data_IF_757625103378
#
_entry.id   IF_757625103378
#
_cell.length_a   1.000
_cell.length_b   1.000
_cell.length_c   1.000
_cell.angle_alpha   90.00
_cell.angle_beta   90.00
_cell.angle_gamma   90.00
#
_symmetry.space_group_name_H-M   'P 1'
#
loop_
_entity.id
_entity.type
_entity.pdbx_description
1 polymer ?
#
# COMPACT_ATOMS: atom_id res chain seq x y z
N UNK A 1 -9.62 -3.17 4.83
CA UNK A 1 -9.08 -1.85 4.88
C UNK A 1 -9.76 -1.07 3.10
N UNK A 2 -10.81 -0.12 3.36
CA UNK A 2 -10.72 0.10 1.85
C UNK A 2 -9.60 1.36 1.28
N UNK A 3 -10.10 1.70 0.41
CA UNK A 3 -8.97 3.16 -0.34
C UNK A 3 -8.79 3.84 0.65
N UNK A 4 -10.36 4.22 1.03
CA UNK A 4 -10.20 5.94 1.80
C UNK A 4 -9.74 5.37 3.28
N UNK A 5 -9.50 4.31 3.91
CA UNK A 5 -8.84 3.95 4.80
C UNK A 5 -7.33 4.17 4.94
N UNK A 6 -7.15 3.37 3.93
CA UNK A 6 -5.49 3.78 3.26
C UNK A 6 -4.94 5.13 3.25
N UNK A 7 -5.76 5.75 2.63
CA UNK A 7 -5.31 6.65 2.40
C UNK A 7 -5.35 7.94 3.88
N UNK A 8 -5.98 7.82 4.56
CA UNK A 8 -6.51 8.19 5.80
C UNK A 8 -5.04 7.25 7.05
N UNK A 9 -4.60 6.43 6.99
CA UNK A 9 -3.49 5.89 7.98
C UNK A 9 -2.58 6.56 7.35
N UNK A 10 -1.99 6.74 6.18
CA UNK A 10 -0.65 7.17 5.90
C UNK A 10 -0.73 8.94 5.72
N UNK A 11 -1.75 9.37 5.76
CA UNK A 11 -2.06 10.78 5.30
C UNK A 11 -1.41 11.17 4.01
N UNK A 12 -1.46 10.21 3.00
CA UNK A 12 -1.53 10.16 1.06
C UNK A 12 -2.82 10.64 0.75
N UNK A 13 -2.42 10.69 -0.61
CA UNK A 13 -3.66 11.08 -1.71
C UNK A 13 -3.44 9.58 -2.27
N UNK A 14 -4.42 9.48 -3.21
CA UNK A 14 -4.79 8.71 -4.53
C UNK A 14 -3.86 8.70 -5.31
N UNK A 15 -2.83 9.22 -6.04
CA UNK A 15 -1.77 9.48 -6.42
C UNK A 15 -0.82 9.05 -6.12
N UNK A 16 -0.81 9.63 -4.63
CA UNK A 16 0.46 8.88 -4.03
C UNK A 16 0.76 7.45 -3.60
N UNK A 17 -0.70 7.09 -3.55
CA UNK A 17 -0.86 5.64 -2.82
C UNK A 17 -0.32 5.28 -4.39
N UNK A 18 -1.01 5.22 -5.58
CA UNK A 18 -0.73 4.78 -6.97
C UNK A 18 0.97 4.59 -7.28
N UNK A 19 1.71 5.88 -6.81
CA UNK A 19 3.12 5.93 -6.99
C UNK A 19 3.92 4.70 -6.17
N UNK A 20 3.56 4.61 -5.13
CA UNK A 20 4.05 3.80 -4.22
C UNK A 20 3.76 1.87 -4.57
N UNK A 21 2.36 1.85 -5.11
CA UNK A 21 2.28 0.85 -5.77
C UNK A 21 2.87 0.41 -7.20
N UNK A 22 3.33 1.33 -8.07
CA UNK A 22 4.19 0.98 -8.73
C UNK A 22 5.57 1.13 -8.99
N UNK A 23 6.32 -0.53 -9.46
CA UNK A 23 7.85 -0.67 -8.65
C UNK A 23 8.51 0.25 -9.24
N UNK A 24 8.49 0.85 -10.54
CA UNK A 24 9.35 1.98 -11.03
C UNK A 24 9.22 3.32 -10.59
N UNK A 25 8.39 3.74 -9.49
CA UNK A 25 8.12 4.73 -9.38
C UNK A 25 8.24 5.48 -8.00
N UNK A 26 8.15 3.58 -6.58
CA UNK A 26 7.87 4.20 -5.13
C UNK A 26 9.15 4.45 -4.81
N UNK A 27 8.84 5.42 -3.80
CA UNK A 27 10.49 5.78 -3.22
C UNK A 27 11.27 4.44 -2.97
N UNK A 28 12.60 5.11 -3.20
CA UNK A 28 13.60 4.36 -2.97
C UNK A 28 14.22 3.92 -1.37
N UNK A 29 13.48 4.28 -0.68
CA UNK A 29 13.07 3.48 0.61
C UNK A 29 12.53 2.72 1.16
N UNK A 30 11.42 2.05 0.35
CA UNK A 30 10.61 1.15 0.35
C UNK A 30 11.69 -0.03 -0.59
N UNK A 31 11.84 -1.11 0.67
CA UNK A 31 12.14 -2.49 0.01
C UNK A 31 11.11 -3.44 -1.31
N UNK A 32 10.12 -2.77 -0.93
CA UNK A 32 9.09 -2.74 -2.42
C UNK A 32 7.84 -2.62 -2.27
N UNK A 33 7.25 -2.40 -3.47
CA UNK A 33 5.67 -1.46 -3.76
C UNK A 33 4.81 -2.05 -2.78
N UNK A 34 3.69 -0.61 -2.66
CA UNK A 34 2.60 -1.20 -1.96
C UNK A 34 1.51 -1.95 -2.25
N UNK A 35 1.36 -2.99 -1.91
CA UNK A 35 0.25 -4.53 -2.26
C UNK A 35 -0.80 -4.04 -2.55
N UNK A 36 -0.92 -4.37 -3.84
CA UNK A 36 -2.43 -4.35 -4.72
C UNK A 36 -3.37 -4.76 -3.53
N UNK A 37 -4.96 -4.38 -3.97
CA UNK A 37 -6.24 -5.00 -3.15
C UNK A 37 -6.19 -6.50 -3.50
N UNK A 38 -6.56 -7.08 -3.10
CA UNK A 38 -5.86 -8.57 -2.78
C UNK A 38 -7.63 -9.55 -2.84
N UNK A 39 -8.28 -9.13 -2.83
CA UNK A 39 -9.61 -9.01 -2.27
C UNK A 39 -10.59 -9.54 -4.15
N UNK A 40 -10.35 -10.55 -4.41
CA UNK A 40 -11.41 -10.45 -5.70
C UNK A 40 -12.56 -9.85 -5.68
N UNK A 41 -13.09 -9.16 -6.64
CA UNK A 41 -14.53 -8.68 -6.42
C UNK A 41 -14.71 -7.58 -5.81
N UNK A 42 -13.96 -6.68 -5.06
CA UNK A 42 -13.89 -5.40 -4.88
C UNK A 42 -11.96 -4.91 -5.11
N UNK A 43 -12.29 -4.06 -5.95
CA UNK A 43 -10.36 -3.69 -6.35
C UNK A 43 -10.58 -2.26 -5.34
N UNK A 44 -10.99 -2.38 -4.48
CA UNK A 44 -10.75 -1.07 -3.45
C UNK A 44 -10.20 -1.88 -2.26
N UNK A 45 -10.35 -3.04 -1.62
CA UNK A 45 -10.38 -3.50 -0.35
C UNK A 45 -9.12 -4.06 0.01
N UNK A 46 -8.42 -3.89 0.47
CA UNK A 46 -7.46 -4.69 1.45
C UNK A 46 -7.37 -5.49 2.40
N UNK A 47 -6.92 -6.66 2.24
CA UNK A 47 -6.33 -7.53 3.81
C UNK A 47 -5.30 -6.68 4.29
N UNK A 48 -5.95 -6.32 6.03
CA UNK A 48 -5.18 -5.83 6.69
C UNK A 48 -3.75 -6.55 7.02
N UNK A 49 -3.96 -7.84 7.05
CA UNK A 49 -2.77 -8.40 7.24
C UNK A 49 -1.60 -8.45 6.23
N UNK A 50 -2.05 -7.93 5.17
CA UNK A 50 -1.05 -7.63 3.95
C UNK A 50 -0.41 -6.38 3.95
N UNK A 51 -1.54 -5.49 4.09
CA UNK A 51 -0.87 -4.20 4.66
C UNK A 51 0.32 -3.71 6.31
N UNK A 52 0.18 -4.82 6.83
CA UNK A 52 0.76 -4.83 8.49
C UNK A 52 1.88 -5.14 7.58
N UNK A 53 2.11 -6.47 7.21
CA UNK A 53 3.30 -7.12 6.04
C UNK A 53 4.23 -6.67 5.36
N UNK A 54 3.64 -5.82 5.10
CA UNK A 54 4.12 -4.61 4.10
C UNK A 54 5.35 -3.52 5.30
N UNK A 55 4.48 -3.08 5.71
CA UNK A 55 4.71 -2.06 6.58
C UNK A 55 6.21 -3.00 7.75
N UNK A 56 6.11 -4.27 7.93
CA UNK A 56 7.15 -4.85 8.42
C UNK A 56 8.17 -5.01 7.51
N UNK A 57 7.98 -4.99 6.13
CA UNK A 57 9.14 -5.41 5.51
C UNK A 57 9.73 -4.01 5.04
N UNK A 58 8.78 -3.29 4.81
CA UNK A 58 9.43 -1.92 4.60
C UNK A 58 9.78 -1.49 5.27
N UNK A 59 9.97 -1.16 6.87
CA UNK A 59 10.63 -0.54 8.49
C UNK A 59 11.49 -1.46 8.78
N UNK A 60 11.49 -3.09 8.24
CA UNK A 60 12.59 -3.96 8.74
C UNK A 60 13.85 -3.06 8.12
N UNK A 61 14.77 -3.08 9.39
CA UNK A 61 16.25 -2.36 9.08
C UNK A 61 17.14 -3.21 8.64
#
# INVERSE_FOLDING_TARGET
>A
MLTRDVLARYKISRSTLYFWSTPARMPSSFKRPFPQPTIGGSPKRWRKSEILLWEEEVNAE
#
